data_IF_053204175174
#
_entry.id   IF_053204175174
#
_cell.length_a   1.000
_cell.length_b   1.000
_cell.length_c   1.000
_cell.angle_alpha   90.00
_cell.angle_beta   90.00
_cell.angle_gamma   90.00
#
_symmetry.space_group_name_H-M   'P 1'
#
loop_
_entity.id
_entity.type
_entity.pdbx_description
1 polymer ?
#
# COMPACT_ATOMS: atom_id res chain seq x y z
N UNK A 1 -17.76 11.05 4.05
CA UNK A 1 -17.55 10.92 5.34
C UNK A 1 -16.10 9.89 5.66
N UNK A 2 -15.78 10.70 6.48
CA UNK A 2 -14.16 10.07 6.33
C UNK A 2 -14.55 9.07 8.15
N UNK A 3 -14.65 7.80 7.34
CA UNK A 3 -14.91 6.58 8.65
C UNK A 3 -13.93 7.14 9.48
N UNK A 4 -14.16 7.21 10.94
CA UNK A 4 -13.16 7.65 11.89
C UNK A 4 -13.15 6.45 12.33
N UNK A 5 -11.29 6.48 11.96
CA UNK A 5 -10.83 4.94 11.99
C UNK A 5 -10.40 4.71 13.22
N UNK A 6 -11.06 3.49 13.82
CA UNK A 6 -10.68 3.38 15.83
C UNK A 6 -9.69 2.60 15.72
N UNK A 7 -8.64 3.09 16.45
CA UNK A 7 -7.72 2.26 17.01
C UNK A 7 -7.62 1.59 18.22
N UNK A 8 -7.08 0.99 18.60
CA UNK A 8 -6.81 0.14 20.05
C UNK A 8 -5.75 0.23 20.77
N UNK A 9 -5.69 0.08 21.66
CA UNK A 9 -4.39 -0.07 22.57
C UNK A 9 -3.23 -1.08 21.77
N UNK A 10 -2.18 -0.88 22.10
CA UNK A 10 -1.24 -1.49 21.50
C UNK A 10 -1.42 -1.76 19.68
N UNK A 11 -2.26 -1.10 19.08
CA UNK A 11 -2.16 -1.09 17.40
C UNK A 11 -0.59 -0.48 16.95
N UNK A 12 -0.27 -1.30 16.17
CA UNK A 12 0.74 -0.42 15.34
C UNK A 12 0.49 0.30 14.27
N UNK A 13 0.58 1.38 14.20
CA UNK A 13 0.37 2.82 13.65
C UNK A 13 1.52 3.21 12.74
N UNK A 14 1.55 3.71 11.90
CA UNK A 14 2.36 4.70 10.84
C UNK A 14 1.78 5.98 10.47
N UNK A 15 2.27 7.22 10.76
CA UNK A 15 2.24 8.34 10.57
C UNK A 15 3.55 9.29 9.76
N UNK A 16 2.84 10.04 8.67
CA UNK A 16 3.93 11.13 8.01
C UNK A 16 4.51 12.08 9.85
N UNK A 17 5.62 12.19 9.78
CA UNK A 17 6.80 13.48 10.31
C UNK A 17 7.33 13.61 9.35
N UNK A 18 7.69 14.92 9.24
CA UNK A 18 8.71 15.68 8.65
C UNK A 18 9.12 15.02 7.30
N UNK A 19 8.30 14.98 6.66
CA UNK A 19 8.15 14.04 4.79
C UNK A 19 8.65 12.56 5.27
N UNK A 20 9.08 11.58 6.30
CA UNK A 20 9.02 10.67 6.64
C UNK A 20 8.02 9.74 7.41
N UNK A 21 7.71 8.34 7.21
CA UNK A 21 6.72 7.71 8.05
C UNK A 21 7.37 7.11 8.73
N UNK A 22 6.75 7.52 10.11
CA UNK A 22 7.85 6.78 11.34
C UNK A 22 6.43 5.81 11.79
N UNK A 23 6.80 4.68 12.20
CA UNK A 23 6.11 3.69 12.82
C UNK A 23 5.91 3.66 14.29
N UNK A 24 5.21 3.06 15.28
CA UNK A 24 4.96 3.15 16.58
C UNK A 24 3.59 2.63 16.70
N UNK A 25 3.66 2.32 17.83
CA UNK A 25 2.18 1.84 18.74
C UNK A 25 0.95 2.81 19.21
N UNK A 26 -0.08 2.70 19.11
CA UNK A 26 -0.83 3.14 19.63
C UNK A 26 -0.80 3.07 21.47
N UNK A 27 -0.73 4.21 22.02
CA UNK A 27 -0.44 3.73 23.92
C UNK A 27 -1.60 3.95 24.54
N UNK A 28 -3.06 5.13 23.69
CA UNK A 28 -3.34 5.29 24.45
C UNK A 28 -4.45 6.26 23.75
N UNK A 29 -5.74 5.92 23.49
CA UNK A 29 -7.02 6.99 23.25
C UNK A 29 -7.43 8.09 24.48
N UNK A 30 -7.45 9.20 24.14
CA UNK A 30 -8.43 10.26 24.46
C UNK A 30 -9.67 10.66 23.44
N UNK A 31 -10.86 10.54 24.10
CA UNK A 31 -11.81 11.27 24.03
C UNK A 31 -12.50 11.76 24.83
N UNK A 32 -11.69 12.33 25.67
CA UNK A 32 -12.22 13.25 26.78
C UNK A 32 -10.90 14.66 26.73
N UNK A 33 -11.23 16.05 27.14
CA UNK A 33 -10.51 16.84 27.69
C UNK A 33 -9.26 15.99 28.69
N UNK A 34 -8.53 16.16 28.08
CA UNK A 34 -7.02 15.92 29.39
C UNK A 34 -5.69 15.72 28.93
N UNK A 35 -4.44 15.93 29.89
CA UNK A 35 -3.71 16.21 29.39
C UNK A 35 -2.92 15.23 28.88
N UNK A 36 -2.13 15.47 28.01
CA UNK A 36 -1.56 14.46 27.16
C UNK A 36 -0.24 15.06 26.64
N UNK A 37 1.02 14.62 26.74
CA UNK A 37 2.26 14.94 26.07
C UNK A 37 2.36 16.62 26.56
N UNK A 38 2.80 16.43 27.89
CA UNK A 38 2.85 17.97 28.63
C UNK A 38 1.76 18.96 28.23
N UNK A 39 0.71 18.72 27.38
CA UNK A 39 0.05 19.90 26.84
C UNK A 39 -1.37 19.44 27.36
N UNK A 40 -2.37 20.75 27.48
CA UNK A 40 -3.89 20.08 27.67
C UNK A 40 -4.04 19.96 25.94
N UNK A 41 -4.66 18.64 26.03
CA UNK A 41 -5.78 17.70 24.86
C UNK A 41 -6.88 18.51 25.20
N UNK A 42 -8.05 19.65 24.07
CA UNK A 42 -9.21 19.58 23.94
C UNK A 42 -9.60 18.21 22.61
N UNK A 43 -9.67 16.92 23.13
CA UNK A 43 -10.52 16.44 22.39
C UNK A 43 -11.71 16.15 22.94
N UNK A 44 -12.33 15.57 22.31
CA UNK A 44 -14.11 15.22 22.16
C UNK A 44 -14.38 14.07 21.66
N UNK A 45 -15.77 13.45 21.98
CA UNK A 45 -16.08 12.05 21.64
C UNK A 45 -16.10 11.77 20.00
N UNK A 46 -16.48 13.47 19.48
CA UNK A 46 -17.31 13.75 18.26
C UNK A 46 -15.01 14.07 17.65
N UNK A 47 -13.82 14.36 17.81
CA UNK A 47 -12.92 14.34 17.34
C UNK A 47 -11.79 13.77 18.93
N UNK A 48 -11.96 12.00 18.63
CA UNK A 48 -10.77 11.58 19.58
C UNK A 48 -9.34 11.65 18.95
N UNK A 49 -8.59 12.22 19.76
CA UNK A 49 -7.07 11.70 20.05
C UNK A 49 -6.51 10.93 20.26
N UNK A 50 -5.42 10.35 19.68
CA UNK A 50 -4.67 8.84 20.26
C UNK A 50 -3.16 9.64 20.54
N UNK A 51 -3.01 8.96 21.90
CA UNK A 51 -1.26 8.89 21.98
C UNK A 51 -0.98 7.59 21.28
N UNK A 52 -0.19 8.09 20.15
CA UNK A 52 1.15 7.01 19.72
C UNK A 52 2.81 7.25 20.11
N UNK A 53 3.27 6.23 20.54
CA UNK A 53 4.77 5.68 20.38
C UNK A 53 5.27 5.19 19.81
N UNK A 54 6.47 5.85 19.12
CA UNK A 54 7.42 5.39 18.12
C UNK A 54 8.48 4.55 18.98
N UNK A 55 8.31 3.22 18.26
CA UNK A 55 9.27 2.25 18.30
C UNK A 55 10.46 2.22 18.22
N UNK A 56 10.81 3.32 17.25
CA UNK A 56 12.47 3.75 17.17
C UNK A 56 13.02 4.76 18.19
N UNK A 57 12.33 5.54 18.32
CA UNK A 57 13.14 6.80 19.39
C UNK A 57 12.39 6.60 20.74
N UNK A 58 10.75 5.96 21.12
CA UNK A 58 10.63 5.67 22.39
C UNK A 58 9.14 7.06 22.65
N UNK A 59 9.50 7.94 21.81
CA UNK A 59 9.22 9.71 21.75
C UNK A 59 7.24 9.32 21.63
N UNK A 60 6.20 9.96 22.60
CA UNK A 60 4.98 10.14 22.57
C UNK A 60 4.36 11.64 21.51
N UNK A 61 3.41 10.95 21.04
CA UNK A 61 2.79 12.09 20.27
C UNK A 61 1.54 12.29 20.07
N UNK A 62 0.80 13.20 20.19
CA UNK A 62 -0.44 12.78 19.57
C UNK A 62 -1.32 13.18 18.60
N UNK A 63 -1.81 12.19 17.97
CA UNK A 63 -2.65 12.39 16.65
C UNK A 63 -3.63 12.11 16.14
N UNK A 64 -4.28 12.75 15.31
CA UNK A 64 -6.15 12.37 14.85
C UNK A 64 -5.92 10.90 14.20
N UNK A 65 -7.57 9.95 14.25
CA UNK A 65 -7.06 8.49 14.04
C UNK A 65 -6.92 8.68 12.39
N UNK A 66 -7.16 10.08 11.38
CA UNK A 66 -7.40 10.51 10.04
C UNK A 66 -5.79 9.95 9.61
N UNK A 67 -4.93 10.81 10.13
CA UNK A 67 -3.66 11.00 10.25
C UNK A 67 -2.48 9.52 10.33
N UNK A 68 -3.08 8.47 10.98
CA UNK A 68 -2.79 7.08 11.57
C UNK A 68 -3.04 6.35 10.10
N UNK A 69 -1.73 5.73 9.66
CA UNK A 69 -2.36 4.54 8.57
C UNK A 69 -1.82 3.21 9.64
N UNK A 70 -2.87 2.30 9.65
CA UNK A 70 -2.85 1.00 10.55
C UNK A 70 -1.88 0.25 9.53
N UNK A 71 -0.68 -0.65 10.63
CA UNK A 71 0.45 -1.45 9.66
C UNK A 71 -0.46 -2.68 9.55
N UNK A 72 -1.53 -3.56 9.95
CA UNK A 72 -2.07 -4.42 9.91
C UNK A 72 -3.66 -4.45 9.18
N UNK A 73 -3.63 -4.85 8.22
CA UNK A 73 -4.78 -4.61 7.21
C UNK A 73 -6.77 -4.80 8.33
N UNK A 74 -6.42 -4.21 9.34
CA UNK A 74 -7.95 -4.98 9.71
C UNK A 74 -8.83 -3.16 9.31
N UNK A 75 -8.81 -3.07 8.10
CA UNK A 75 -10.19 -2.82 7.58
C UNK A 75 -9.98 -2.54 6.16
N UNK A 76 -10.68 -3.55 5.40
CA UNK A 76 -10.79 -3.90 3.92
C UNK A 76 -11.10 -2.78 3.48
N UNK A 77 -10.13 -2.69 2.32
CA UNK A 77 -10.97 -2.17 0.85
C UNK A 77 -9.71 -1.96 -0.05
N UNK A 78 -8.91 -3.44 -0.67
CA UNK A 78 -8.27 -3.23 -1.83
C UNK A 78 -8.71 -2.34 -2.82
N UNK A 79 -8.67 -1.09 -3.00
CA UNK A 79 -8.35 -0.49 -3.55
C UNK A 79 -7.18 0.52 -4.35
N UNK A 80 -6.42 -0.08 -4.54
CA UNK A 80 -5.06 0.24 -5.34
C UNK A 80 -5.55 -0.27 -7.30
N UNK A 81 -6.19 1.18 -7.52
CA UNK A 81 -5.89 1.10 -8.50
C UNK A 81 -4.34 1.15 -9.74
N UNK A 82 -4.37 0.40 -10.08
CA UNK A 82 -3.75 0.54 -11.12
C UNK A 82 -3.96 0.34 -12.29
N UNK A 83 -4.74 1.85 -12.70
CA UNK A 83 -4.98 1.89 -14.35
C UNK A 83 -3.57 2.82 -14.44
N UNK A 84 -2.58 1.37 -14.75
CA UNK A 84 -1.36 1.82 -15.98
C UNK A 84 -2.63 1.85 -17.03
N UNK A 85 -3.06 2.80 -17.80
CA UNK A 85 -3.24 2.80 -19.36
C UNK A 85 -2.48 2.43 -20.34
N UNK A 86 -2.96 0.92 -20.63
CA UNK A 86 -2.45 0.60 -21.91
C UNK A 86 -2.50 1.05 -22.70
N UNK A 87 -2.23 2.22 -23.36
CA UNK A 87 -2.38 2.65 -24.96
C UNK A 87 -2.51 1.67 -25.57
N UNK A 88 -3.26 1.41 -26.60
CA UNK A 88 -3.75 0.46 -27.57
C UNK A 88 -2.53 0.90 -28.35
N UNK A 89 -1.74 -0.08 -28.91
CA UNK A 89 -1.04 0.02 -29.99
C UNK A 89 -0.80 -0.79 -30.86
N UNK A 90 -2.37 -1.20 -31.53
CA UNK A 90 -2.22 -2.93 -33.29
C UNK A 90 -1.00 -2.50 -33.52
N UNK A 91 0.45 -3.58 -33.31
CA UNK A 91 0.84 -3.52 -34.21
C UNK A 91 0.77 -4.84 -35.42
N UNK A 92 0.64 -4.31 -36.24
CA UNK A 92 0.13 -5.10 -37.79
C UNK A 92 0.32 -6.36 -37.75
N UNK A 93 -0.40 -6.81 -38.29
CA UNK A 93 -0.84 -8.23 -39.11
C UNK A 93 0.90 -8.47 -40.04
N UNK A 94 1.43 -10.03 -39.05
CA UNK A 94 2.43 -10.41 -39.44
C UNK A 94 1.86 -11.28 -40.52
N UNK A 95 1.91 -11.31 -42.08
CA UNK A 95 1.73 -12.00 -43.30
C UNK A 95 3.05 -13.54 -43.21
N UNK A 96 1.96 -14.93 -42.70
CA UNK A 96 2.75 -15.96 -43.22
C UNK A 96 2.92 -16.23 -44.83
N UNK A 97 4.49 -16.13 -44.95
CA UNK A 97 4.82 -16.51 -46.33
C UNK A 97 5.91 -17.16 -45.65
N UNK A 98 6.16 -18.64 -45.62
CA UNK A 98 7.15 -19.45 -45.97
C UNK A 98 6.84 -20.95 -47.13
N UNK A 99 7.05 -20.26 -48.25
CA UNK A 99 6.91 -21.09 -49.24
C UNK A 99 8.58 -20.79 -49.78
N UNK A 100 9.20 -22.57 -49.26
CA UNK A 100 9.48 -23.80 -50.02
C UNK A 100 11.18 -22.89 -49.68
N UNK A 101 11.82 -24.56 -49.36
CA UNK A 101 12.76 -25.07 -50.18
C UNK A 101 13.75 -26.03 -49.66
N UNK A 102 13.40 -27.48 -49.56
CA UNK A 102 14.76 -28.32 -49.60
C UNK A 102 14.23 -29.40 -50.60
N UNK A 103 14.77 -29.15 -51.61
CA UNK A 103 15.16 -30.35 -52.58
C UNK A 103 16.54 -31.03 -52.08
N UNK A 104 17.34 -32.21 -52.42
CA UNK A 104 17.78 -32.88 -52.37
C UNK A 104 18.10 -33.74 -51.26
N UNK A 105 17.77 -34.97 -51.96
CA UNK A 105 19.04 -36.20 -51.88
C UNK A 105 18.71 -37.31 -52.45
N UNK A 106 18.45 -37.38 -53.59
CA UNK A 106 18.98 -39.00 -54.92
C UNK A 106 19.81 -40.00 -53.96
N UNK A 107 19.20 -41.21 -53.21
CA UNK A 107 20.15 -42.05 -53.17
C UNK A 107 19.70 -42.97 -54.58
N UNK A 108 21.57 -42.92 -54.86
CA UNK A 108 21.66 -43.93 -55.71
C UNK A 108 21.50 -45.77 -55.62
N UNK A 109 20.19 -45.87 -56.44
CA UNK A 109 20.41 -47.43 -56.15
C UNK A 109 21.04 -48.34 -57.40
N UNK A 110 22.00 -48.71 -56.72
CA UNK A 110 22.75 -49.93 -57.41
C UNK A 110 21.79 -50.75 -58.36
N UNK A 111 22.48 -51.11 -59.33
CA UNK A 111 22.46 -52.62 -59.88
C UNK A 111 23.26 -53.16 -61.02
N UNK A 112 24.18 -54.53 -60.81
CA UNK A 112 25.21 -54.86 -61.09
C UNK A 112 26.39 -55.24 -61.96
#
# INVERSE_FOLDING_TARGET
>A
MARKKRFSQGDDVSWQSHGQNVGGSVTRKIDKRTEAADRTVDASEEEPQYEVRSAKTGKKAVHRPESLTPKKGSDGKRGSGQEHQATARPLRRGRQHDCGRAGDMAQYRTVP
#
